data_IF_018450238354
#
_entry.id   IF_018450238354
#
_cell.length_a   1.000
_cell.length_b   1.000
_cell.length_c   1.000
_cell.angle_alpha   90.00
_cell.angle_beta   90.00
_cell.angle_gamma   90.00
#
_symmetry.space_group_name_H-M   'P 1'
#
loop_
_entity.id
_entity.type
_entity.pdbx_description
1 polymer ?
#
# COMPACT_ATOMS: atom_id res chain seq x y z
N UNK A 1 -13.11 -1.30 -0.69
CA UNK A 1 -12.27 -0.30 -0.59
C UNK A 1 -11.43 -0.19 -1.50
N UNK A 2 -10.99 0.67 -2.61
CA UNK A 2 -10.16 1.03 -3.85
C UNK A 2 -8.96 0.59 -3.51
N UNK A 3 -8.41 -0.44 -4.47
CA UNK A 3 -6.86 -0.61 -4.22
C UNK A 3 -6.18 -0.31 -5.34
N UNK A 4 -5.10 0.45 -4.71
CA UNK A 4 -4.39 0.78 -5.94
C UNK A 4 -2.92 -0.05 -6.14
N UNK A 5 -3.07 -0.29 -8.06
CA UNK A 5 -2.12 -0.77 -8.82
C UNK A 5 -0.97 -0.40 -8.98
N UNK A 6 -0.09 -1.08 -8.57
CA UNK A 6 1.05 -0.04 -9.00
C UNK A 6 2.21 -1.13 -10.25
N UNK A 7 2.19 -0.18 -11.01
CA UNK A 7 2.99 -0.85 -11.68
C UNK A 7 4.63 -1.34 -11.97
N UNK A 8 5.12 -2.28 -12.28
CA UNK A 8 6.49 -2.69 -12.18
C UNK A 8 7.29 -2.56 -10.76
N UNK A 9 6.42 -3.81 -10.26
CA UNK A 9 7.64 -3.78 -8.43
C UNK A 9 7.69 -2.26 -7.76
N UNK A 10 6.80 -0.97 -7.79
CA UNK A 10 6.80 0.47 -7.72
C UNK A 10 6.25 0.19 -5.95
N UNK A 11 5.02 -0.75 -5.85
CA UNK A 11 4.61 -0.93 -4.31
C UNK A 11 5.68 -1.73 -2.91
N UNK A 12 6.87 -2.35 -3.79
CA UNK A 12 7.46 -2.91 -2.97
C UNK A 12 8.70 -1.92 -2.66
N UNK A 13 8.99 -0.90 -3.97
CA UNK A 13 9.75 0.16 -3.89
C UNK A 13 9.11 1.42 -2.69
N UNK A 14 8.05 2.14 -2.69
CA UNK A 14 7.23 2.59 -2.63
C UNK A 14 7.11 1.96 -0.34
N UNK A 15 7.00 1.14 -0.03
CA UNK A 15 7.00 0.43 1.15
C UNK A 15 8.20 0.25 1.74
N UNK A 16 9.10 0.45 0.95
CA UNK A 16 10.65 0.18 1.34
C UNK A 16 10.69 1.48 1.55
N UNK A 17 10.69 2.77 0.80
CA UNK A 17 10.64 4.17 1.00
C UNK A 17 10.35 4.54 2.41
N UNK A 18 8.98 3.99 2.56
CA UNK A 18 7.79 4.60 3.54
C UNK A 18 8.73 3.81 5.01
N UNK A 19 9.61 2.24 5.03
CA UNK A 19 9.70 1.62 5.70
C UNK A 19 11.44 2.36 6.86
N UNK A 20 12.29 2.69 5.29
CA UNK A 20 13.50 3.13 5.21
C UNK A 20 13.11 5.17 6.45
N UNK A 21 11.96 5.56 5.91
CA UNK A 21 11.52 6.90 6.46
C UNK A 21 10.81 7.14 7.86
N UNK A 22 10.25 5.76 7.89
CA UNK A 22 9.50 5.55 9.17
C UNK A 22 10.65 5.44 10.48
N UNK A 23 11.43 4.24 9.94
CA UNK A 23 12.23 3.23 10.87
C UNK A 23 11.80 2.17 11.77
N UNK A 24 10.09 2.03 11.41
CA UNK A 24 9.50 0.88 11.97
C UNK A 24 9.89 -0.33 11.31
N UNK A 25 9.18 -1.35 12.14
CA UNK A 25 9.27 -3.02 11.53
C UNK A 25 7.87 -3.03 10.57
N UNK A 26 7.75 -4.21 9.80
CA UNK A 26 6.81 -4.64 9.22
C UNK A 26 5.68 -4.80 10.67
N UNK A 27 5.46 -4.97 10.74
CA UNK A 27 4.53 -5.31 12.07
C UNK A 27 3.56 -4.05 12.78
N UNK A 28 4.59 -3.06 12.88
CA UNK A 28 4.22 -1.71 13.79
C UNK A 28 4.19 -1.06 12.01
N UNK A 29 4.02 -0.86 10.96
CA UNK A 29 3.47 -0.74 10.26
C UNK A 29 1.68 -1.29 9.37
N UNK A 30 2.07 -3.01 9.72
CA UNK A 30 0.75 -3.46 9.41
C UNK A 30 -0.34 -2.93 10.62
N UNK A 31 0.04 -2.88 11.78
CA UNK A 31 -1.06 -1.96 13.32
C UNK A 31 -1.75 -0.40 12.29
N UNK A 32 -0.45 -0.06 11.60
CA UNK A 32 -1.11 1.48 11.24
C UNK A 32 -1.64 1.56 9.86
N UNK A 33 -1.62 0.39 9.55
CA UNK A 33 -2.92 0.53 8.26
C UNK A 33 -3.40 -0.27 8.55
N UNK A 34 -4.08 -0.88 9.60
CA UNK A 34 -5.23 -1.65 10.68
C UNK A 34 -5.12 -2.57 9.30
N UNK A 35 -3.81 -3.77 9.23
CA UNK A 35 -3.86 -5.04 8.30
C UNK A 35 -3.15 -5.97 9.38
N UNK A 36 -3.23 -7.28 9.46
CA UNK A 36 -2.07 -8.24 9.84
C UNK A 36 -0.91 -7.94 9.26
N UNK A 37 0.19 -8.24 10.38
CA UNK A 37 1.65 -8.44 9.87
C UNK A 37 1.97 -9.39 8.52
N UNK A 38 0.68 -10.64 8.30
CA UNK A 38 1.09 -11.09 6.94
C UNK A 38 0.57 -10.31 6.12
N UNK A 39 -0.67 -9.41 6.31
CA UNK A 39 -1.15 -8.91 4.90
C UNK A 39 0.05 -7.48 4.27
N UNK A 40 0.47 -6.93 5.22
CA UNK A 40 1.54 -6.14 4.93
C UNK A 40 2.77 -6.83 4.27
N UNK A 41 3.21 -7.47 4.79
CA UNK A 41 4.23 -8.69 4.24
C UNK A 41 3.85 -9.32 2.61
N UNK A 42 3.18 -9.47 2.40
CA UNK A 42 2.43 -9.64 1.08
C UNK A 42 2.17 -8.79 0.47
N UNK A 43 1.80 -7.59 0.39
CA UNK A 43 2.05 -6.28 0.09
C UNK A 43 3.15 -6.11 -0.43
N UNK A 44 4.52 -5.78 0.69
CA UNK A 44 5.82 -5.73 0.43
C UNK A 44 6.14 -6.61 -0.86
N UNK A 45 5.75 -7.79 -0.63
CA UNK A 45 6.13 -8.92 -1.99
C UNK A 45 5.48 -8.80 -3.17
N UNK A 46 4.11 -7.70 -3.17
CA UNK A 46 3.88 -7.77 -4.79
C UNK A 46 2.61 -8.49 -4.95
N UNK A 47 2.99 -9.73 -3.86
CA UNK A 47 1.32 -10.33 -3.79
C UNK A 47 -0.15 -9.72 -4.49
N UNK A 48 -0.08 -8.79 -3.19
CA UNK A 48 -1.64 -8.22 -3.43
C UNK A 48 -1.58 -6.76 -3.21
N UNK A 49 -2.30 -5.80 -4.09
CA UNK A 49 -2.18 -4.70 -3.84
C UNK A 49 -2.69 -4.00 -2.49
N UNK A 50 -1.56 -2.60 -2.23
CA UNK A 50 -2.27 -2.01 -1.04
C UNK A 50 -3.29 -1.25 -1.11
N UNK A 51 -4.57 -0.97 -0.07
CA UNK A 51 -5.29 -0.01 -0.67
C UNK A 51 -4.97 0.89 -0.12
N UNK A 52 -6.19 1.86 -1.40
CA UNK A 52 -5.64 3.76 -1.35
C UNK A 52 -5.66 3.94 -0.17
N UNK A 53 -6.63 3.74 0.69
CA UNK A 53 -6.51 4.13 2.09
C UNK A 53 -5.08 3.97 2.35
N UNK A 54 -4.90 2.93 2.87
CA UNK A 54 -3.35 2.16 3.34
C UNK A 54 -2.38 3.40 2.64
N UNK A 55 -2.09 3.18 1.54
CA UNK A 55 -1.09 4.29 1.10
C UNK A 55 -1.06 5.56 0.80
N UNK A 56 -2.17 6.09 1.11
CA UNK A 56 -2.77 7.84 1.79
C UNK A 56 -2.39 7.87 2.83
N UNK A 57 -2.50 7.20 4.26
CA UNK A 57 -1.84 6.96 5.62
C UNK A 57 -0.54 7.06 5.67
N UNK A 58 -0.37 5.71 4.66
CA UNK A 58 1.54 6.00 4.82
C UNK A 58 2.20 7.18 4.21
N UNK A 59 1.20 7.42 2.86
CA UNK A 59 2.27 8.52 2.30
C UNK A 59 2.19 9.85 3.17
N UNK A 60 0.91 10.46 3.78
CA UNK A 60 0.98 11.78 4.30
C UNK A 60 1.60 11.78 6.14
N UNK A 61 1.71 10.39 6.30
CA UNK A 61 2.33 10.50 7.44
C UNK A 61 3.97 10.51 7.23
N UNK A 62 4.42 9.99 6.77
CA UNK A 62 6.08 9.68 6.52
C UNK A 62 6.57 10.55 5.30
N UNK A 63 5.46 11.37 4.33
CA UNK A 63 6.07 12.23 4.02
C UNK A 63 6.79 11.72 2.03
N UNK A 64 6.36 10.21 2.03
CA UNK A 64 6.54 9.75 1.03
C UNK A 64 5.35 9.54 -0.13
N UNK A 65 6.00 10.00 -1.40
CA UNK A 65 4.90 9.95 -2.42
C UNK A 65 4.79 9.23 -2.99
N UNK A 66 3.67 8.85 -2.96
CA UNK A 66 2.76 7.40 -4.28
C UNK A 66 3.08 7.45 -5.66
N UNK A 67 3.91 6.55 -6.04
CA UNK A 67 3.63 7.17 -7.55
C UNK A 67 2.88 7.48 -8.45
N UNK A 68 3.08 8.33 -9.55
CA UNK A 68 1.93 8.57 -10.14
C UNK A 68 1.95 7.71 -11.35
N UNK A 69 2.21 6.73 -11.42
CA UNK A 69 2.07 5.62 -12.05
C UNK A 69 1.52 4.39 -11.76
N UNK A 70 0.00 4.75 -10.66
CA UNK A 70 -0.53 4.10 -9.87
C UNK A 70 -2.10 4.27 -10.62
N UNK A 71 -3.02 3.07 -10.89
CA UNK A 71 -4.21 2.95 -10.72
C UNK A 71 -5.03 2.25 -10.14
N UNK A 72 -6.47 3.05 -9.59
CA UNK A 72 -7.50 2.65 -8.56
C UNK A 72 -8.17 1.66 -9.63
N UNK A 73 -8.81 0.96 -8.45
CA UNK A 73 -9.30 -0.38 -9.04
C UNK A 73 -10.36 -0.87 -7.91
N UNK A 74 -11.51 -0.22 -8.17
CA UNK A 74 -12.70 -0.65 -7.30
C UNK A 74 -12.86 -2.02 -7.31
N UNK A 75 -13.46 -2.28 -6.01
CA UNK A 75 -13.70 -3.72 -5.96
C UNK A 75 -14.97 -4.26 -6.66
N UNK A 76 -15.69 -3.09 -6.81
CA UNK A 76 -16.99 -3.07 -7.49
C UNK A 76 -17.17 -3.94 -8.90
N UNK A 77 -16.65 -4.90 -9.37
CA UNK A 77 -16.65 -5.26 -10.76
C UNK A 77 -17.73 -5.45 -11.47
N UNK A 78 -18.82 -5.50 -10.45
CA UNK A 78 -20.06 -6.58 -11.00
C UNK A 78 -21.24 -5.42 -10.89
N UNK A 79 -21.14 -4.81 -9.78
CA UNK A 79 -22.40 -3.97 -9.35
C UNK A 79 -22.73 -2.68 -10.20
N UNK A 80 -22.39 -2.52 -11.25
CA UNK A 80 -22.61 -1.30 -12.04
C UNK A 80 -22.85 -2.21 -13.15
N UNK A 81 -24.39 -2.88 -13.63
CA UNK A 81 -25.08 -3.42 -14.64
C UNK A 81 -26.19 -2.72 -14.80
#
# INVERSE_FOLDING_TARGET
MPRLIFTNDSQKTFLQLVRVSSGLSNEELAQLCEVSGRTFRDWVRGKYNISKSAAQSLSEKFSVPIPENTAEVNDYWYVNK
#
